data_IF_426689193684
#
_entry.id   IF_426689193684
#
_cell.length_a   1.000
_cell.length_b   1.000
_cell.length_c   1.000
_cell.angle_alpha   90.00
_cell.angle_beta   90.00
_cell.angle_gamma   90.00
#
_symmetry.space_group_name_H-M   'P 1'
#
loop_
_entity.id
_entity.type
_entity.pdbx_description
1 polymer ?
#
# COMPACT_ATOMS: atom_id res chain seq x y z
N UNK A 1 -1.02 0.19 22.92
CA UNK A 1 -0.54 0.53 21.81
C UNK A 1 0.23 2.22 21.61
N UNK A 2 1.75 1.34 21.01
CA UNK A 2 2.88 2.70 20.96
C UNK A 2 2.33 3.83 19.22
N UNK A 3 1.62 2.95 18.57
CA UNK A 3 1.05 3.92 17.12
C UNK A 3 -0.45 4.57 18.01
N UNK A 4 -0.65 5.44 18.48
CA UNK A 4 -2.21 6.49 18.53
C UNK A 4 -2.63 7.57 17.33
N UNK A 5 -3.30 7.96 17.11
CA UNK A 5 -3.77 8.92 16.55
C UNK A 5 -2.60 10.30 16.96
N UNK A 6 -2.26 10.68 18.15
CA UNK A 6 -1.89 11.55 18.86
C UNK A 6 0.00 11.33 18.80
N UNK A 7 0.28 10.34 18.59
CA UNK A 7 1.58 9.90 18.10
C UNK A 7 1.97 9.94 16.84
N UNK A 8 0.93 10.17 16.19
CA UNK A 8 0.53 10.12 14.03
C UNK A 8 0.58 12.08 14.25
N UNK A 9 -0.03 12.58 15.39
CA UNK A 9 0.10 13.97 14.77
C UNK A 9 1.19 14.89 15.20
N UNK A 10 2.01 14.11 16.37
CA UNK A 10 3.59 14.66 16.81
C UNK A 10 4.45 14.36 15.30
N UNK A 11 4.22 13.50 14.78
CA UNK A 11 5.16 13.00 13.90
C UNK A 11 4.91 13.38 12.50
N UNK A 12 3.90 13.70 12.15
CA UNK A 12 3.36 14.23 11.04
C UNK A 12 2.94 15.64 10.62
N UNK A 13 2.32 16.36 12.02
CA UNK A 13 1.62 17.46 12.21
C UNK A 13 0.41 17.05 11.20
N UNK A 14 -0.19 16.02 11.30
CA UNK A 14 -1.79 16.13 10.84
C UNK A 14 -2.70 16.34 12.59
N UNK A 15 -3.73 16.26 12.80
CA UNK A 15 -4.13 16.64 14.05
C UNK A 15 -4.51 14.91 13.93
N UNK A 16 -4.62 15.01 15.26
CA UNK A 16 -5.08 13.40 16.07
C UNK A 16 -6.77 13.18 15.25
N UNK A 17 -7.52 14.22 15.57
CA UNK A 17 -9.02 14.41 15.55
C UNK A 17 -9.19 13.66 13.91
N UNK A 18 -7.99 14.14 12.62
CA UNK A 18 -8.23 14.55 11.64
C UNK A 18 -8.02 12.44 11.03
N UNK A 19 -6.98 12.37 11.89
CA UNK A 19 -6.35 11.16 11.77
C UNK A 19 -7.65 9.88 11.98
N UNK A 20 -8.16 10.00 13.22
CA UNK A 20 -9.23 9.22 13.55
C UNK A 20 -10.59 9.36 12.98
N UNK A 21 -10.98 10.41 12.03
CA UNK A 21 -12.00 10.86 11.05
C UNK A 21 -11.99 10.43 9.88
N UNK A 22 -10.57 9.99 9.35
CA UNK A 22 -10.33 9.58 7.77
C UNK A 22 -10.85 8.18 8.25
N UNK A 23 -9.63 7.63 9.41
CA UNK A 23 -9.81 6.06 9.65
C UNK A 23 -11.30 6.08 9.50
N UNK A 24 -12.31 6.27 10.24
CA UNK A 24 -13.86 5.82 10.38
C UNK A 24 -14.48 5.90 9.31
N UNK A 25 -14.24 6.68 8.34
CA UNK A 25 -14.67 6.81 6.69
C UNK A 25 -14.40 5.74 5.99
N UNK A 26 -12.45 5.49 6.25
CA UNK A 26 -12.24 4.35 5.86
C UNK A 26 -12.87 3.31 5.72
N UNK A 27 -12.95 2.97 7.39
CA UNK A 27 -13.79 1.66 8.27
C UNK A 27 -15.46 1.61 7.43
N UNK A 28 -15.72 2.81 7.46
CA UNK A 28 -17.41 2.87 6.99
C UNK A 28 -17.89 2.86 5.49
N UNK A 29 -16.78 2.69 4.66
CA UNK A 29 -16.58 2.41 3.32
C UNK A 29 -16.57 1.07 3.02
N UNK A 30 -15.76 0.25 4.06
CA UNK A 30 -15.90 -1.23 3.57
C UNK A 30 -15.25 -1.53 2.28
N UNK A 31 -15.90 -2.74 1.58
CA UNK A 31 -15.16 -3.29 0.49
C UNK A 31 -15.48 -2.32 -0.71
N UNK A 32 -16.12 -0.79 -0.03
CA UNK A 32 -15.84 0.36 -1.24
C UNK A 32 -14.55 1.40 -1.48
N UNK A 33 -13.40 0.61 -0.22
CA UNK A 33 -12.44 1.69 -0.28
C UNK A 33 -11.20 1.08 -1.86
N UNK A 34 -11.20 2.42 -2.14
CA UNK A 34 -9.58 2.23 -3.28
C UNK A 34 -9.23 3.27 -2.60
N UNK A 35 -6.98 3.06 -3.07
CA UNK A 35 -6.68 3.53 -2.51
C UNK A 35 -5.27 3.94 -3.97
N UNK A 36 -5.10 5.15 -4.26
CA UNK A 36 -4.26 5.48 -4.96
C UNK A 36 -2.86 5.60 -5.05
N UNK A 37 -2.01 5.25 -5.30
CA UNK A 37 -0.89 5.31 -5.12
C UNK A 37 0.12 5.45 -6.67
N UNK A 38 0.72 7.00 -6.45
CA UNK A 38 1.34 6.87 -8.01
C UNK A 38 3.29 6.54 -7.61
N UNK A 39 3.35 6.40 -8.74
CA UNK A 39 5.06 5.95 -8.96
C UNK A 39 6.05 6.84 -8.13
N UNK A 40 5.76 7.94 -8.12
CA UNK A 40 6.94 8.59 -7.01
C UNK A 40 6.64 8.71 -5.89
N UNK A 41 5.19 8.27 -5.44
CA UNK A 41 5.37 8.44 -3.88
C UNK A 41 5.79 6.63 -3.51
N UNK A 42 5.82 6.06 -4.37
CA UNK A 42 6.55 4.75 -3.83
C UNK A 42 7.72 4.46 -4.42
N UNK A 43 8.45 5.15 -4.84
CA UNK A 43 10.13 4.98 -5.66
C UNK A 43 10.56 6.23 -5.51
N UNK A 44 10.58 7.10 -5.45
CA UNK A 44 10.97 8.61 -5.59
C UNK A 44 11.34 9.37 -4.20
N UNK A 45 10.82 8.78 -2.89
CA UNK A 45 10.96 8.87 -1.63
C UNK A 45 11.62 7.99 -1.08
N UNK A 46 11.86 8.74 -0.15
CA UNK A 46 12.73 7.61 0.77
C UNK A 46 11.41 6.90 2.02
N UNK A 47 11.54 5.97 2.41
CA UNK A 47 10.62 4.97 2.83
C UNK A 47 9.22 5.35 2.19
N UNK A 48 8.86 5.89 0.55
CA UNK A 48 7.97 5.42 -0.22
C UNK A 48 7.10 4.42 -0.11
N UNK A 49 8.33 3.23 -0.21
CA UNK A 49 7.58 1.48 -0.47
C UNK A 49 6.72 1.42 0.58
N UNK A 50 7.37 2.01 1.76
CA UNK A 50 6.31 1.70 3.47
C UNK A 50 4.74 2.64 3.02
N UNK A 51 5.07 3.59 3.00
CA UNK A 51 3.83 4.46 2.31
C UNK A 51 2.92 3.93 1.34
N UNK A 52 3.64 3.17 0.31
CA UNK A 52 2.70 2.22 -0.53
C UNK A 52 2.09 0.83 0.29
N UNK A 53 2.98 0.08 0.85
CA UNK A 53 2.44 -0.74 1.90
C UNK A 53 1.31 -0.23 2.73
N UNK A 54 1.58 0.71 3.63
CA UNK A 54 0.60 0.84 4.27
C UNK A 54 -0.65 1.02 4.07
N UNK A 55 -1.13 1.58 2.32
CA UNK A 55 -2.39 2.08 1.62
C UNK A 55 -2.63 0.50 1.06
N UNK A 56 -1.74 -0.19 0.78
CA UNK A 56 -2.11 -1.51 0.13
C UNK A 56 -2.93 -2.64 1.67
N UNK A 57 -2.52 -2.04 3.13
CA UNK A 57 -3.00 -2.92 4.00
C UNK A 57 -4.17 -2.33 4.05
N UNK A 58 -4.35 -1.37 4.08
CA UNK A 58 -5.94 -0.85 4.16
C UNK A 58 -7.05 -1.04 3.40
N UNK A 59 -6.92 -1.74 1.80
CA UNK A 59 -7.45 -2.48 1.29
C UNK A 59 -7.76 -3.40 1.67
N UNK A 60 -6.18 -4.25 2.54
CA UNK A 60 -6.85 -5.91 3.19
C UNK A 60 -7.76 -5.64 3.97
N UNK A 61 -7.51 -5.21 5.11
CA UNK A 61 -8.67 -4.40 6.11
C UNK A 61 -9.85 -4.30 6.11
N UNK A 62 -10.05 -3.60 4.70
CA UNK A 62 -11.57 -3.49 4.81
C UNK A 62 -12.17 -4.36 3.58
N UNK A 63 -11.49 -5.77 3.21
CA UNK A 63 -11.64 -6.19 2.54
C UNK A 63 -12.08 -6.13 0.99
N UNK A 64 -11.63 -4.62 0.49
CA UNK A 64 -11.63 -3.89 -0.81
C UNK A 64 -10.64 -5.10 -2.01
N UNK A 65 -9.84 -5.69 -1.57
CA UNK A 65 -8.69 -6.19 -2.79
C UNK A 65 -10.31 -6.98 -3.45
N UNK A 66 -10.35 -6.67 -5.04
CA UNK A 66 -11.21 -7.80 -5.63
C UNK A 66 -12.34 -7.86 -5.21
N UNK A 67 -13.07 -6.58 -4.81
CA UNK A 67 -14.44 -6.50 -4.58
C UNK A 67 -15.66 -5.09 -5.33
N UNK A 68 -16.26 -5.63 -5.83
CA UNK A 68 -16.78 -4.54 -6.49
C UNK A 68 -16.73 -3.67 -6.13
N UNK A 69 -16.28 -2.69 -6.73
CA UNK A 69 -16.33 -0.74 -5.89
C UNK A 69 -14.79 -0.79 -4.52
N UNK A 70 -14.08 -1.83 -5.12
CA UNK A 70 -13.10 -1.56 -4.03
C UNK A 70 -11.67 -1.30 -5.14
N UNK A 71 -10.78 -2.27 -4.96
CA UNK A 71 -9.26 -1.86 -5.16
C UNK A 71 -9.16 -3.35 -5.98
N UNK A 72 -9.06 -3.07 -7.17
CA UNK A 72 -8.77 -4.26 -8.48
C UNK A 72 -7.15 -4.13 -8.36
N UNK A 73 -6.49 -5.56 -8.33
CA UNK A 73 -5.11 -5.55 -9.35
C UNK A 73 -5.42 -5.49 -10.60
N UNK A 74 -5.03 -4.11 -11.23
CA UNK A 74 -4.57 -4.64 -12.25
C UNK A 74 -2.99 -3.51 -12.74
N UNK A 75 -2.25 -5.36 -12.82
CA UNK A 75 -1.04 -5.42 -13.77
C UNK A 75 -1.21 -4.99 -15.42
N UNK A 76 -1.94 -4.56 -15.36
CA UNK A 76 -2.22 -3.83 -16.90
C UNK A 76 -1.15 -4.61 -18.25
N UNK A 77 -2.23 -5.03 -19.25
CA UNK A 77 -1.95 -5.27 -20.34
C UNK A 77 -0.33 -4.32 -21.44
N UNK A 78 0.06 -3.64 -20.43
CA UNK A 78 1.02 -3.10 -21.15
C UNK A 78 2.28 -3.51 -21.45
N UNK A 79 2.36 -4.81 -20.49
CA UNK A 79 3.43 -5.86 -21.02
C UNK A 79 2.62 -7.02 -21.09
N UNK A 80 2.92 -7.47 -22.54
CA UNK A 80 2.68 -8.80 -22.43
C UNK A 80 3.55 -9.76 -21.81
N UNK A 81 3.14 -10.92 -20.66
CA UNK A 81 3.76 -11.47 -20.40
C UNK A 81 4.34 -12.39 -20.93
N UNK A 82 5.70 -12.19 -20.55
CA UNK A 82 7.06 -13.36 -21.28
C UNK A 82 7.15 -14.35 -19.85
N UNK A 83 6.62 -15.56 -20.33
CA UNK A 83 7.18 -16.57 -19.32
C UNK A 83 8.54 -16.77 -19.12
N UNK A 84 9.21 -16.87 -17.69
CA UNK A 84 10.44 -16.88 -17.59
C UNK A 84 10.61 -18.64 -17.60
N UNK A 85 11.35 -18.87 -18.80
CA UNK A 85 11.98 -20.64 -18.53
C UNK A 85 12.30 -21.15 -17.47
N UNK A 86 12.77 -19.93 -16.68
CA UNK A 86 13.22 -20.77 -15.49
C UNK A 86 13.74 -19.88 -14.48
N UNK A 87 13.34 -19.96 -13.24
CA UNK A 87 13.57 -18.66 -12.03
C UNK A 87 14.83 -18.51 -12.29
N UNK A 88 15.78 -17.58 -11.65
CA UNK A 88 17.23 -17.11 -11.63
C UNK A 88 17.54 -17.80 -10.11
N UNK A 89 18.76 -18.74 -10.14
CA UNK A 89 19.00 -19.19 -8.75
C UNK A 89 19.22 -18.74 -7.80
N UNK A 90 19.18 -18.91 -7.15
CA UNK A 90 18.67 -18.77 -5.46
C UNK A 90 19.79 -17.58 -4.72
N UNK A 91 21.33 -18.55 -5.71
CA UNK A 91 22.78 -17.82 -5.04
C UNK A 91 22.37 -16.55 -6.01
N UNK A 92 21.47 -16.31 -7.02
CA UNK A 92 21.71 -14.55 -7.88
C UNK A 92 20.95 -13.89 -6.61
N UNK A 93 20.23 -14.45 -6.01
CA UNK A 93 19.52 -13.32 -4.92
C UNK A 93 20.00 -12.79 -3.61
N UNK A 94 21.10 -13.91 -3.12
CA UNK A 94 21.43 -13.60 -1.85
C UNK A 94 23.03 -12.55 -2.30
N UNK A 95 22.97 -12.88 -3.74
CA UNK A 95 24.14 -11.74 -3.85
C UNK A 95 23.68 -10.20 -4.17
N UNK A 96 22.57 -10.63 -4.17
CA UNK A 96 22.18 -8.75 -4.75
C UNK A 96 21.21 -8.15 -3.46
N UNK A 97 21.81 -9.43 -2.50
CA UNK A 97 20.74 -8.41 -0.74
C UNK A 97 22.21 -8.39 -0.35
N UNK A 98 22.65 -7.31 -0.17
CA UNK A 98 23.38 -7.06 1.26
C UNK A 98 22.92 -6.07 2.37
#
# INVERSE_FOLDING_TARGET
SEYTPEFAEAESGVSAKMVTEVARQIGRAGTRFSCHNWRSAGSGNLGGWAVARCLHFLSVLTGSVGAIGGTLPSAWNKFKPKGFSSPPSQKFWNELHF
#
